data_IF_309344647755
#
_entry.id   IF_309344647755
#
_cell.length_a   1.000
_cell.length_b   1.000
_cell.length_c   1.000
_cell.angle_alpha   90.00
_cell.angle_beta   90.00
_cell.angle_gamma   90.00
#
_symmetry.space_group_name_H-M   'P 1'
#
loop_
_entity.id
_entity.type
_entity.pdbx_description
1 polymer ?
#
# COMPACT_ATOMS: atom_id res chain seq x y z
N UNK A 1 26.42 -16.10 -50.01
CA UNK A 1 25.50 -16.23 -49.04
C UNK A 1 25.93 -16.05 -47.50
N UNK A 2 26.55 -17.01 -47.35
CA UNK A 2 26.88 -17.43 -46.08
C UNK A 2 27.20 -16.25 -45.03
N UNK A 3 28.47 -15.55 -45.38
CA UNK A 3 28.89 -14.20 -44.86
C UNK A 3 27.67 -13.15 -44.38
N UNK A 4 26.78 -12.68 -45.57
CA UNK A 4 25.37 -11.94 -45.24
C UNK A 4 24.55 -12.86 -43.85
N UNK A 5 24.65 -14.01 -43.57
CA UNK A 5 23.60 -15.07 -42.48
C UNK A 5 24.90 -14.99 -41.75
N UNK A 6 25.76 -15.37 -40.91
CA UNK A 6 26.66 -14.89 -40.09
C UNK A 6 26.31 -13.39 -39.38
N UNK A 7 26.75 -12.11 -40.17
CA UNK A 7 26.34 -11.06 -40.02
C UNK A 7 25.39 -10.49 -39.26
N UNK A 8 24.13 -11.42 -39.43
CA UNK A 8 23.12 -10.89 -39.06
C UNK A 8 22.33 -11.52 -37.99
N UNK A 9 23.08 -13.01 -38.16
CA UNK A 9 23.31 -13.74 -36.79
C UNK A 9 24.10 -12.93 -35.55
N UNK A 10 25.11 -12.58 -35.85
CA UNK A 10 25.91 -11.94 -34.62
C UNK A 10 25.07 -10.56 -34.48
N UNK A 11 24.68 -9.76 -35.05
CA UNK A 11 23.60 -8.47 -35.34
C UNK A 11 22.47 -8.96 -33.88
N UNK A 12 21.76 -9.85 -34.42
CA UNK A 12 21.01 -10.58 -33.40
C UNK A 12 21.68 -10.91 -31.65
N UNK A 13 22.49 -11.81 -31.96
CA UNK A 13 23.21 -11.78 -30.45
C UNK A 13 23.79 -10.85 -30.02
N UNK A 14 24.20 -9.86 -30.37
CA UNK A 14 24.67 -8.66 -29.73
C UNK A 14 23.60 -7.98 -29.28
N UNK A 15 22.09 -7.85 -30.33
CA UNK A 15 21.21 -7.09 -30.08
C UNK A 15 20.70 -7.49 -28.90
N UNK A 16 20.66 -8.80 -28.56
CA UNK A 16 20.02 -9.71 -27.25
C UNK A 16 20.71 -9.57 -25.78
N UNK A 17 22.04 -9.41 -26.25
CA UNK A 17 23.13 -9.26 -25.23
C UNK A 17 23.02 -7.45 -24.36
N UNK A 18 22.97 -6.94 -25.71
CA UNK A 18 22.51 -5.24 -25.31
C UNK A 18 21.52 -5.35 -24.43
N UNK A 19 19.87 -5.94 -24.91
CA UNK A 19 19.13 -5.61 -24.06
C UNK A 19 18.96 -6.37 -22.68
N UNK A 20 19.63 -7.52 -23.04
CA UNK A 20 19.93 -8.42 -21.63
C UNK A 20 20.70 -7.21 -20.43
N UNK A 21 21.55 -7.13 -21.22
CA UNK A 21 22.44 -6.04 -20.08
C UNK A 21 21.80 -4.62 -19.72
N UNK A 22 21.25 -4.11 -20.80
CA UNK A 22 20.38 -2.87 -20.44
C UNK A 22 19.24 -3.20 -19.39
N UNK A 23 18.65 -4.45 -19.58
CA UNK A 23 17.53 -4.88 -18.38
C UNK A 23 18.34 -5.09 -17.20
N UNK A 24 19.30 -5.92 -16.96
CA UNK A 24 19.94 -6.15 -15.83
C UNK A 24 20.75 -5.40 -14.89
N UNK A 25 21.10 -4.27 -15.49
CA UNK A 25 21.52 -2.81 -14.72
C UNK A 25 20.55 -1.92 -13.96
N UNK A 26 19.22 -2.50 -13.72
CA UNK A 26 18.28 -2.09 -12.92
C UNK A 26 18.29 -3.40 -11.49
N UNK A 27 19.39 -4.69 -11.98
CA UNK A 27 18.84 -5.66 -10.76
C UNK A 27 20.07 -5.72 -9.65
N UNK A 28 21.28 -4.99 -10.06
CA UNK A 28 22.84 -5.65 -9.52
C UNK A 28 23.08 -5.13 -8.33
N UNK A 29 22.32 -2.76 -8.32
CA UNK A 29 22.45 -2.52 -7.39
C UNK A 29 21.88 -2.98 -6.25
N UNK A 30 21.20 -4.07 -5.63
CA UNK A 30 20.17 -4.49 -4.72
C UNK A 30 21.02 -5.73 -4.14
N UNK A 31 21.96 -6.31 -4.77
CA UNK A 31 22.45 -7.62 -4.38
C UNK A 31 23.31 -7.24 -3.39
N UNK A 32 24.32 -6.06 -3.56
CA UNK A 32 25.40 -5.47 -2.76
C UNK A 32 25.42 -5.19 -1.74
N UNK A 33 24.31 -4.72 -1.51
CA UNK A 33 23.53 -4.46 0.02
C UNK A 33 22.85 -5.22 1.23
N UNK A 34 22.28 -6.27 -0.05
CA UNK A 34 21.81 -7.13 0.86
C UNK A 34 22.54 -8.23 1.77
N UNK A 35 23.76 -8.77 1.01
CA UNK A 35 24.98 -9.53 1.19
C UNK A 35 25.71 -9.05 2.56
N UNK A 36 25.78 -7.83 2.79
CA UNK A 36 26.20 -7.10 3.91
C UNK A 36 25.80 -6.93 4.78
N UNK A 37 24.55 -6.91 4.85
CA UNK A 37 23.77 -6.59 6.07
C UNK A 37 22.98 -7.69 6.90
N UNK A 38 23.01 -8.89 5.97
CA UNK A 38 22.86 -10.15 6.76
C UNK A 38 23.88 -10.90 7.70
N UNK A 39 25.33 -10.60 7.55
CA UNK A 39 26.01 -11.03 8.59
C UNK A 39 26.92 -10.14 9.83
N UNK A 40 26.04 -8.98 9.99
CA UNK A 40 27.07 -7.60 10.74
C UNK A 40 25.60 -7.30 12.14
N UNK A 41 24.66 -7.55 11.97
CA UNK A 41 23.61 -6.54 13.08
C UNK A 41 22.12 -7.25 13.51
N UNK A 42 22.08 -9.04 13.25
CA UNK A 42 20.51 -9.69 13.79
C UNK A 42 20.96 -9.67 15.50
N UNK A 43 21.80 -8.67 15.98
CA UNK A 43 21.73 -8.75 17.48
C UNK A 43 21.37 -7.03 17.53
N UNK A 44 20.80 -6.32 16.70
CA UNK A 44 20.19 -4.76 17.32
C UNK A 44 19.29 -4.21 15.94
N UNK A 45 18.66 -5.64 15.48
CA UNK A 45 17.38 -4.96 14.70
C UNK A 45 16.02 -5.05 15.95
N UNK A 46 16.59 -5.37 17.15
CA UNK A 46 15.19 -5.67 18.02
C UNK A 46 15.09 -4.09 19.17
N UNK A 47 15.63 -2.79 18.42
CA UNK A 47 15.47 -1.51 18.91
C UNK A 47 15.13 -0.37 17.74
N UNK A 48 15.02 -1.21 16.82
CA UNK A 48 14.92 0.28 15.71
C UNK A 48 12.88 -0.10 15.68
N UNK A 49 12.12 1.05 15.76
CA UNK A 49 10.85 1.06 15.51
C UNK A 49 10.51 1.16 13.77
N UNK A 50 9.84 0.24 13.73
CA UNK A 50 8.97 0.20 12.23
C UNK A 50 9.35 0.25 11.02
N UNK A 51 10.23 -0.15 10.52
CA UNK A 51 10.89 0.14 9.19
C UNK A 51 10.18 1.66 8.22
N UNK A 52 10.53 2.53 7.83
CA UNK A 52 9.75 3.58 7.52
C UNK A 52 9.14 3.26 6.01
N UNK A 53 9.78 2.14 5.37
CA UNK A 53 9.32 0.91 4.03
C UNK A 53 7.95 0.35 4.39
N UNK A 54 7.53 -0.25 5.34
CA UNK A 54 6.56 -0.64 5.67
C UNK A 54 5.15 0.88 5.93
N UNK A 55 5.60 1.95 6.29
CA UNK A 55 4.44 2.84 6.81
C UNK A 55 3.77 3.58 5.71
N UNK A 56 5.60 3.69 4.72
CA UNK A 56 5.19 4.19 3.43
C UNK A 56 4.05 2.81 2.06
N UNK A 57 4.37 1.41 2.43
CA UNK A 57 3.57 0.41 1.65
C UNK A 57 1.97 0.44 2.16
N UNK A 58 1.40 1.52 3.37
CA UNK A 58 0.87 1.29 4.20
C UNK A 58 -0.34 2.71 3.81
N UNK A 59 0.57 3.75 4.01
CA UNK A 59 0.16 4.57 3.49
C UNK A 59 -0.66 5.31 2.07
N UNK A 60 -1.07 4.07 1.28
CA UNK A 60 -1.99 3.78 0.29
C UNK A 60 -3.44 4.45 0.73
N UNK A 61 -3.59 5.54 -0.09
CA UNK A 61 -5.39 6.43 0.01
C UNK A 61 -5.41 6.34 -1.18
N UNK A 62 -6.76 6.21 -1.37
CA UNK A 62 -7.53 6.14 -2.82
C UNK A 62 -8.42 7.61 -2.73
N UNK A 63 -8.40 8.20 -3.56
CA UNK A 63 -9.04 9.48 -3.66
C UNK A 63 -10.26 8.93 -4.87
N UNK A 64 -11.72 9.00 -4.55
CA UNK A 64 -12.81 8.46 -5.30
C UNK A 64 -13.38 10.40 -6.09
N UNK A 65 -13.32 10.55 -6.98
CA UNK A 65 -13.75 11.89 -7.56
C UNK A 65 -15.67 11.56 -8.41
N UNK A 66 -16.00 10.87 -7.25
CA UNK A 66 -17.59 10.94 -7.22
C UNK A 66 -18.45 11.47 -5.45
N UNK A 67 -19.80 12.03 -6.11
CA UNK A 67 -20.13 12.37 -5.33
C UNK A 67 -20.62 11.67 -3.65
N UNK A 68 -20.64 12.13 -2.59
CA UNK A 68 -20.21 11.36 -1.17
C UNK A 68 -21.58 10.30 -1.06
N UNK A 69 -22.53 10.37 -1.48
CA UNK A 69 -23.35 9.64 -1.27
C UNK A 69 -22.85 8.26 -2.39
N UNK A 70 -22.38 8.23 -3.72
CA UNK A 70 -22.56 7.42 -4.25
C UNK A 70 -21.16 6.63 -4.05
N UNK A 71 -19.95 7.53 -3.21
CA UNK A 71 -19.07 7.15 -3.06
C UNK A 71 -18.88 6.09 -1.85
N UNK A 72 -19.52 6.77 -0.47
CA UNK A 72 -20.19 5.96 0.52
C UNK A 72 -21.10 4.61 0.09
N UNK A 73 -21.63 4.51 -0.74
CA UNK A 73 -21.99 3.16 -1.10
C UNK A 73 -21.39 2.63 -1.62
N UNK A 74 -20.59 2.92 -2.61
CA UNK A 74 -19.72 2.26 -2.77
C UNK A 74 -18.72 1.48 -1.98
N UNK A 75 -18.16 2.07 -1.02
CA UNK A 75 -17.01 1.95 -0.03
C UNK A 75 -17.75 1.03 0.91
N UNK A 76 -19.06 1.38 1.73
CA UNK A 76 -19.78 0.76 2.14
C UNK A 76 -20.24 -1.18 1.60
N UNK A 77 -20.72 -0.91 0.24
CA UNK A 77 -20.74 -2.01 0.17
C UNK A 77 -19.53 -3.87 -0.17
N UNK A 78 -18.24 -2.48 -0.79
CA UNK A 78 -17.19 -3.38 -0.75
C UNK A 78 -16.42 -3.98 0.45
N UNK A 79 -16.56 -3.17 1.23
CA UNK A 79 -15.87 -3.13 2.69
C UNK A 79 -17.04 -4.08 3.25
N UNK A 80 -18.31 -4.50 3.52
CA UNK A 80 -19.12 -5.80 4.16
C UNK A 80 -18.89 -6.65 3.22
N UNK A 81 -18.48 -6.66 2.28
CA UNK A 81 -17.77 -7.91 1.61
C UNK A 81 -16.53 -8.86 1.87
N UNK A 82 -15.84 -8.37 2.51
CA UNK A 82 -14.54 -9.00 3.30
C UNK A 82 -14.99 -9.36 4.43
N UNK A 83 -14.79 -10.53 4.70
CA UNK A 83 -15.41 -11.34 6.71
C UNK A 83 -14.18 -11.09 7.65
N UNK A 84 -13.33 -9.66 7.17
CA UNK A 84 -12.37 -9.28 8.40
C UNK A 84 -13.03 -8.46 8.85
N UNK A 85 -13.70 -7.80 7.79
CA UNK A 85 -14.60 -6.11 8.52
C UNK A 85 -15.78 -6.59 9.42
N UNK A 86 -15.23 -6.24 10.64
CA UNK A 86 -16.06 -6.32 11.36
C UNK A 86 -17.28 -5.03 11.94
N UNK A 87 -16.88 -4.00 11.63
CA UNK A 87 -17.61 -2.99 12.03
C UNK A 87 -18.04 -1.56 10.46
N UNK A 88 -18.65 -0.94 10.19
CA UNK A 88 -19.01 -0.26 9.64
C UNK A 88 -20.03 0.96 9.79
N UNK A 89 -19.45 2.26 10.18
CA UNK A 89 -20.61 3.26 11.00
C UNK A 89 -20.49 4.65 10.10
N UNK A 90 -21.16 5.05 10.09
CA UNK A 90 -21.01 6.73 9.52
C UNK A 90 -20.31 7.45 11.14
N UNK A 91 -19.60 8.27 10.29
CA UNK A 91 -18.89 9.18 11.72
C UNK A 91 -19.45 11.19 10.70
N UNK A 92 -19.00 11.73 11.61
CA UNK A 92 -19.48 13.47 10.63
C UNK A 92 -18.71 13.46 9.70
N UNK A 93 -19.52 13.59 8.67
CA UNK A 93 -18.74 13.30 6.89
C UNK A 93 -17.86 12.54 6.63
N UNK A 94 -17.68 11.34 7.20
CA UNK A 94 -16.95 10.26 6.97
C UNK A 94 -17.68 9.07 7.28
N UNK A 95 -16.68 7.71 6.76
CA UNK A 95 -17.34 6.24 6.81
C UNK A 95 -15.84 5.69 7.60
N UNK A 96 -16.25 5.22 8.47
CA UNK A 96 -15.44 4.45 9.34
C UNK A 96 -15.59 2.99 9.27
N UNK A 97 -14.34 2.16 8.75
CA UNK A 97 -14.44 0.87 8.55
C UNK A 97 -13.27 0.13 9.42
N UNK A 98 -13.60 -0.51 10.73
CA UNK A 98 -13.02 -0.95 11.22
C UNK A 98 -13.02 -2.17 10.85
N UNK A 99 -11.46 -3.34 10.68
CA UNK A 99 -10.88 -4.91 10.51
C UNK A 99 -10.72 -5.56 11.50
N UNK A 100 -10.73 -6.77 11.73
CA UNK A 100 -10.48 -7.41 12.80
C UNK A 100 -10.62 -7.27 14.57
N UNK A 101 -11.94 -6.61 14.60
CA UNK A 101 -12.36 -6.01 15.78
C UNK A 101 -11.93 -4.45 16.46
N UNK A 102 -10.95 -4.14 15.43
CA UNK A 102 -10.81 -2.68 16.23
C UNK A 102 -9.06 -2.04 15.35
N UNK A 103 -8.40 -2.90 14.92
CA UNK A 103 -7.63 -2.03 13.64
C UNK A 103 -7.22 -2.98 12.75
N UNK A 104 -6.93 -2.78 11.49
CA UNK A 104 -6.89 -1.40 11.27
C UNK A 104 -8.18 -0.53 11.30
N UNK A 105 -8.12 0.77 11.72
CA UNK A 105 -9.62 1.68 11.07
C UNK A 105 -8.83 2.57 9.65
N UNK A 106 -10.04 1.90 9.48
CA UNK A 106 -9.91 2.79 7.89
C UNK A 106 -11.15 4.19 8.12
N UNK A 107 -10.62 5.17 7.70
CA UNK A 107 -11.54 6.67 7.75
C UNK A 107 -11.69 6.68 6.14
N UNK A 108 -13.01 6.87 5.71
CA UNK A 108 -13.53 7.35 4.47
C UNK A 108 -13.87 9.08 4.50
N UNK A 109 -13.07 9.83 4.55
CA UNK A 109 -13.79 11.28 4.57
C UNK A 109 -14.82 11.56 3.50
N UNK A 110 -15.74 12.17 3.34
CA UNK A 110 -16.79 12.42 2.24
C UNK A 110 -16.75 13.96 2.29
N UNK A 111 -16.49 14.26 1.30
CA UNK A 111 -16.07 15.84 0.37
C UNK A 111 -16.96 16.15 -0.20
N UNK A 112 -17.73 17.28 -0.70
CA UNK A 112 -18.24 17.73 -1.49
C UNK A 112 -18.03 17.46 -3.13
N UNK A 113 -17.33 16.98 -3.47
CA UNK A 113 -16.11 17.03 -4.94
C UNK A 113 -15.55 15.48 -4.75
N UNK A 114 -15.34 14.94 -3.97
CA UNK A 114 -14.19 14.27 -3.88
C UNK A 114 -14.34 13.63 -2.31
N UNK A 115 -14.37 11.68 -2.26
CA UNK A 115 -14.20 11.70 -1.28
C UNK A 115 -12.61 10.34 -1.02
N UNK A 116 -11.68 10.56 0.09
CA UNK A 116 -10.84 10.58 0.37
C UNK A 116 -10.37 9.42 1.43
N UNK A 117 -10.13 7.87 0.75
CA UNK A 117 -9.96 6.97 1.73
C UNK A 117 -9.13 6.85 1.97
N UNK A 118 -8.43 6.42 3.24
CA UNK A 118 -7.36 5.84 3.68
C UNK A 118 -7.08 5.05 5.25
N UNK A 119 -6.21 4.47 5.78
CA UNK A 119 -5.63 4.04 7.11
C UNK A 119 -5.79 4.92 7.97
N UNK A 120 -6.33 4.85 9.08
CA UNK A 120 -6.71 6.21 10.03
C UNK A 120 -5.63 5.73 11.02
N UNK A 121 -5.71 4.83 11.83
CA UNK A 121 -5.13 4.21 12.85
C UNK A 121 -4.89 2.59 12.24
N UNK A 122 -3.47 1.99 12.85
CA UNK A 122 -3.29 0.57 12.93
C UNK A 122 -2.50 -0.09 13.91
N UNK A 123 -2.47 -1.15 13.65
CA UNK A 123 -2.07 -2.11 15.55
C UNK A 123 -0.61 -2.16 14.78
N UNK A 124 0.30 -2.08 15.61
CA UNK A 124 1.80 -2.81 15.22
C UNK A 124 1.90 -4.22 16.57
N UNK A 125 2.27 -5.54 15.90
CA UNK A 125 2.79 -6.49 16.33
C UNK A 125 4.01 -7.05 15.97
N UNK A 126 4.70 -7.28 16.90
CA UNK A 126 6.76 -7.92 16.60
C UNK A 126 7.04 -7.54 15.35
N UNK A 127 6.81 -6.45 15.35
CA UNK A 127 7.46 -5.41 14.29
C UNK A 127 6.75 -5.67 12.68
N UNK A 128 5.42 -6.03 12.59
CA UNK A 128 4.51 -5.84 11.71
C UNK A 128 3.38 -5.58 11.57
N UNK A 129 2.92 -4.71 10.67
CA UNK A 129 1.46 -4.19 10.50
C UNK A 129 0.36 -5.37 10.66
N UNK A 130 -0.38 -5.55 11.66
CA UNK A 130 -1.71 -6.07 11.49
C UNK A 130 -2.63 -5.72 10.60
N UNK A 131 -3.12 -6.48 10.22
CA UNK A 131 -4.62 -6.31 9.20
C UNK A 131 -4.08 -5.31 7.89
N UNK A 132 -2.74 -4.87 7.65
CA UNK A 132 -2.10 -4.36 6.41
C UNK A 132 -2.71 -4.95 5.04
N UNK A 133 -2.55 -5.99 4.72
CA UNK A 133 -2.84 -7.24 3.72
C UNK A 133 -4.38 -7.26 3.39
N UNK A 134 -5.14 -7.16 4.30
CA UNK A 134 -6.97 -6.99 3.89
C UNK A 134 -7.30 -5.76 3.52
N UNK A 135 -6.15 -4.86 4.39
CA UNK A 135 -6.68 -2.99 3.93
C UNK A 135 -6.18 -2.88 2.26
N UNK A 136 -5.15 -3.48 2.11
CA UNK A 136 -4.59 -3.16 0.66
C UNK A 136 -5.38 -4.25 -0.53
N UNK A 137 -6.29 -5.62 -0.15
CA UNK A 137 -7.38 -5.97 -0.84
C UNK A 137 -8.67 -4.93 -0.84
N UNK A 138 -9.00 -4.44 0.08
CA UNK A 138 -9.89 -3.79 0.37
C UNK A 138 -10.01 -2.22 -0.93
N UNK A 139 -8.27 -1.97 -0.47
CA UNK A 139 -8.01 -0.82 -1.50
C UNK A 139 -8.35 -1.14 -3.23
N UNK A 140 -7.85 -2.21 -2.96
CA UNK A 140 -7.67 -2.55 -4.22
C UNK A 140 -9.19 -2.61 -5.18
N UNK A 141 -9.97 -3.71 -4.41
CA UNK A 141 -11.43 -3.76 -4.71
C UNK A 141 -12.20 -2.75 -4.68
N UNK A 142 -11.66 -1.79 -4.13
CA UNK A 142 -12.91 -0.32 -3.94
C UNK A 142 -12.39 0.73 -5.27
N UNK A 143 -10.76 0.08 -5.53
CA UNK A 143 -10.21 1.35 -6.72
C UNK A 143 -11.03 -0.35 -8.07
N UNK A 144 -10.58 -0.74 -8.44
CA UNK A 144 -11.42 -1.87 -9.45
C UNK A 144 -13.14 -1.77 -9.51
N UNK A 145 -13.66 -1.83 -8.55
CA UNK A 145 -15.26 -1.53 -8.28
C UNK A 145 -15.50 0.24 -8.98
N UNK A 146 -14.74 1.48 -8.64
CA UNK A 146 -14.80 2.46 -9.00
C UNK A 146 -14.47 2.73 -10.21
N UNK A 147 -13.66 1.84 -10.71
CA UNK A 147 -13.21 2.28 -12.19
C UNK A 147 -14.38 1.24 -13.24
N UNK A 148 -14.87 0.19 -12.69
CA UNK A 148 -15.92 -0.23 -13.35
C UNK A 148 -17.19 0.58 -13.55
N UNK A 149 -17.16 1.51 -12.98
CA UNK A 149 -18.32 2.23 -12.49
C UNK A 149 -18.01 3.62 -13.30
N UNK A 150 -17.33 3.83 -13.89
CA UNK A 150 -16.31 5.37 -14.42
C UNK A 150 -16.74 6.31 -13.33
N UNK A 151 -16.02 5.96 -12.08
CA UNK A 151 -15.45 6.75 -10.97
C UNK A 151 -14.11 6.91 -10.93
N UNK A 152 -13.63 8.02 -11.13
CA UNK A 152 -11.98 8.48 -11.65
C UNK A 152 -11.08 7.88 -10.28
N UNK A 153 -10.49 7.88 -10.14
CA UNK A 153 -9.93 6.99 -9.05
C UNK A 153 -8.61 7.66 -8.75
N UNK A 154 -7.97 8.39 -7.66
CA UNK A 154 -6.09 8.54 -7.62
C UNK A 154 -6.12 8.22 -6.38
N UNK A 155 -4.83 7.40 -6.44
CA UNK A 155 -3.94 6.70 -5.52
C UNK A 155 -2.46 8.38 -5.05
N UNK A 156 -2.45 7.94 -4.04
CA UNK A 156 -1.72 8.67 -2.93
C UNK A 156 -0.58 8.03 -1.88
N UNK A 157 -0.03 8.54 -1.24
CA UNK A 157 0.57 7.92 0.38
C UNK A 157 0.47 8.70 1.10
N UNK A 158 0.43 8.41 2.26
CA UNK A 158 0.09 9.30 3.78
C UNK A 158 0.92 8.72 4.59
N UNK A 159 1.84 9.74 5.49
CA UNK A 159 3.19 9.52 6.51
C UNK A 159 2.35 9.07 7.73
N UNK A 160 2.56 8.31 8.81
CA UNK A 160 2.32 7.92 9.93
C UNK A 160 2.86 8.54 10.97
N UNK A 161 2.61 8.82 11.84
CA UNK A 161 3.32 9.02 13.26
C UNK A 161 2.94 7.81 14.20
N UNK A 162 3.64 7.45 15.13
CA UNK A 162 2.96 6.97 16.54
C UNK A 162 2.44 7.63 17.69
N UNK A 163 1.25 7.36 17.86
CA UNK A 163 0.24 7.59 18.71
C UNK A 163 0.85 7.55 20.30
N UNK A 164 1.15 8.84 20.52
CA UNK A 164 1.82 9.02 22.03
C UNK A 164 0.71 8.57 22.81
N UNK A 165 -0.69 9.06 22.73
CA UNK A 165 -1.96 9.07 23.18
C UNK A 165 -2.43 7.44 23.60
N UNK A 166 -1.66 6.63 23.06
CA UNK A 166 -2.53 5.30 22.98
C UNK A 166 -1.66 4.78 24.26
N UNK A 167 -1.99 4.75 25.25
CA UNK A 167 -0.98 3.87 26.71
C UNK A 167 -0.94 2.77 26.68
N UNK A 168 -1.04 1.83 25.61
CA UNK A 168 -0.85 0.12 25.87
C UNK A 168 -0.24 -0.87 24.81
N UNK A 169 0.24 -2.05 25.14
CA UNK A 169 0.13 -2.77 23.66
C UNK A 169 -1.19 -3.03 23.18
N UNK A 170 -1.56 -3.39 21.93
CA UNK A 170 -0.03 -3.13 20.97
C UNK A 170 -0.27 -1.68 20.59
N UNK A 171 1.04 -1.38 19.78
CA UNK A 171 1.34 -0.13 19.49
C UNK A 171 0.67 0.18 18.73
N UNK A 172 -0.13 1.94 18.70
CA UNK A 172 -0.82 2.76 17.67
C UNK A 172 0.01 3.29 17.15
N UNK A 173 -0.43 3.55 15.29
CA UNK A 173 0.33 4.27 14.55
C UNK A 173 -0.65 5.02 13.91
N UNK A 174 -0.91 6.21 14.15
CA UNK A 174 -2.17 7.51 13.15
C UNK A 174 -1.75 8.10 11.91
N UNK A 175 -2.20 8.82 11.27
CA UNK A 175 -1.93 9.69 10.09
C UNK A 175 -1.47 11.30 10.62
N UNK A 176 -0.70 11.34 10.10
CA UNK A 176 -0.26 12.96 10.39
C UNK A 176 -0.84 13.65 9.90
N UNK A 177 -2.51 14.31 10.26
CA UNK A 177 -2.37 15.48 9.55
C UNK A 177 -1.36 16.67 9.92
N UNK A 178 -1.18 17.17 8.32
CA UNK A 178 -0.92 18.46 8.50
C UNK A 178 -1.41 19.90 8.74
#
# INVERSE_FOLDING_TARGET
MFAKLIVVLLVIIVGSFLWYFMKSKVSAAHQQVRDRAIDGNFGRAITAGPATKHLTMMGRTLTLGADPTRAGELISHIATSDDRVTDIHPEQGAIVIQIDGSYPRVRAQLMPDRTVIGVEAMTWEMGFPQGAAVWDRIATAISQAATHQGIPVGEGAREFAKDEHASGKPEVWTVRVP
#
